data_IF_914918611289
#
_entry.id   IF_914918611289
#
_cell.length_a   1.000
_cell.length_b   1.000
_cell.length_c   1.000
_cell.angle_alpha   90.00
_cell.angle_beta   90.00
_cell.angle_gamma   90.00
#
_symmetry.space_group_name_H-M   'P 1'
#
loop_
_entity.id
_entity.type
_entity.pdbx_description
1 polymer ?
#
# COMPACT_ATOMS: atom_id res chain seq x y z
N UNK A 1 -13.35 1.87 15.98
CA UNK A 1 -12.04 1.74 15.48
C UNK A 1 -10.90 1.82 15.84
N UNK A 2 -10.37 1.19 16.63
CA UNK A 2 -8.97 1.36 17.65
C UNK A 2 -7.87 1.32 16.25
N UNK A 3 -7.35 2.57 15.99
CA UNK A 3 -6.07 2.68 14.99
C UNK A 3 -5.28 1.20 15.37
N UNK A 4 -4.84 0.62 14.50
CA UNK A 4 -3.95 -0.81 14.31
C UNK A 4 -2.77 -0.08 14.11
N UNK A 5 -1.95 0.25 15.29
CA UNK A 5 -0.78 0.61 15.44
C UNK A 5 0.15 -0.42 14.79
N UNK A 6 0.08 -1.83 15.46
CA UNK A 6 0.95 -2.34 14.79
C UNK A 6 0.77 -2.65 13.22
N UNK A 7 -0.05 -2.74 12.38
CA UNK A 7 -0.17 -2.83 11.19
C UNK A 7 -0.06 -1.51 10.47
N UNK A 8 0.37 -0.26 11.18
CA UNK A 8 1.13 0.77 10.62
C UNK A 8 2.16 0.82 10.39
N UNK A 9 2.67 0.65 11.67
CA UNK A 9 4.42 -0.30 11.96
C UNK A 9 4.54 -0.73 10.75
N UNK A 10 4.07 -1.91 10.48
CA UNK A 10 4.45 -2.97 10.09
C UNK A 10 4.54 -2.67 8.27
N UNK A 11 3.58 -1.75 8.12
CA UNK A 11 3.46 -0.76 6.83
C UNK A 11 4.94 -0.25 6.41
N UNK A 12 4.95 0.93 7.56
CA UNK A 12 6.24 1.51 7.25
C UNK A 12 7.47 1.12 7.70
N UNK A 13 7.76 -0.37 7.48
CA UNK A 13 9.25 -1.01 8.51
C UNK A 13 9.33 -1.88 7.40
N UNK A 14 8.08 -2.76 6.81
CA UNK A 14 8.08 -3.40 5.57
C UNK A 14 8.07 -3.20 4.41
N UNK A 15 6.91 -2.36 3.92
CA UNK A 15 6.40 -2.00 2.88
C UNK A 15 7.12 -0.84 2.49
N UNK A 16 7.55 0.69 3.15
CA UNK A 16 8.14 1.41 2.94
C UNK A 16 9.51 1.24 3.15
N UNK A 17 9.94 0.66 3.80
CA UNK A 17 11.60 0.47 4.22
C UNK A 17 11.73 1.26 5.07
N UNK A 18 11.65 1.93 6.00
CA UNK A 18 11.63 2.49 6.86
C UNK A 18 12.43 2.56 8.22
N UNK A 19 13.68 2.87 8.67
CA UNK A 19 13.87 1.83 9.92
C UNK A 19 12.83 2.29 10.77
N UNK A 20 13.32 1.22 12.12
CA UNK A 20 12.20 1.87 13.62
C UNK A 20 12.43 3.01 13.83
N UNK A 21 13.50 3.61 14.16
CA UNK A 21 13.70 4.61 14.49
C UNK A 21 13.03 6.37 13.65
N UNK A 22 12.84 6.17 12.25
CA UNK A 22 12.31 6.58 11.05
C UNK A 22 11.47 7.22 11.37
N UNK A 23 10.36 5.68 11.59
CA UNK A 23 8.83 5.93 11.38
C UNK A 23 8.73 6.58 13.00
N UNK A 24 8.83 6.54 14.22
CA UNK A 24 8.68 6.87 15.33
C UNK A 24 8.64 8.56 15.06
N UNK A 25 9.77 9.07 13.76
CA UNK A 25 10.32 10.27 13.67
C UNK A 25 9.62 11.44 12.86
N UNK A 26 8.29 10.42 11.99
CA UNK A 26 7.62 11.16 10.90
C UNK A 26 6.38 11.36 11.74
N UNK A 27 6.09 12.94 11.12
CA UNK A 27 4.94 13.43 11.22
C UNK A 27 4.22 12.61 10.58
N UNK A 28 2.85 12.96 11.30
CA UNK A 28 1.15 12.74 10.78
C UNK A 28 0.79 13.32 9.42
N UNK A 29 1.92 14.06 8.68
CA UNK A 29 1.48 14.72 7.52
C UNK A 29 2.65 13.80 6.30
N UNK A 30 3.86 13.72 6.70
CA UNK A 30 4.44 13.11 5.79
C UNK A 30 4.53 11.05 5.83
N UNK A 31 3.60 10.77 7.18
CA UNK A 31 2.83 9.35 7.07
C UNK A 31 1.93 9.58 5.95
N UNK A 32 1.44 10.12 5.98
CA UNK A 32 0.10 9.90 4.77
C UNK A 32 0.55 10.53 3.70
N UNK A 33 1.81 11.03 3.27
CA UNK A 33 2.31 11.13 1.95
C UNK A 33 3.20 9.98 1.47
N UNK A 34 3.72 9.38 2.27
CA UNK A 34 4.22 8.30 1.96
C UNK A 34 3.64 6.81 2.01
N UNK A 35 2.56 6.89 2.76
CA UNK A 35 1.53 5.75 3.13
C UNK A 35 0.42 6.37 1.76
N UNK A 36 0.52 7.02 0.92
CA UNK A 36 -0.48 6.76 0.34
C UNK A 36 -0.86 6.02 -1.07
N UNK A 37 -1.90 5.44 -1.10
CA UNK A 37 -1.99 4.28 -2.30
C UNK A 37 -1.87 5.02 -3.81
N UNK A 38 -1.02 4.76 -4.66
CA UNK A 38 -0.34 5.09 -5.89
C UNK A 38 -2.38 5.08 -5.98
N UNK A 39 -2.24 6.64 -6.94
CA UNK A 39 -3.39 6.91 -7.62
C UNK A 39 -4.03 5.88 -8.54
N UNK A 40 -2.77 5.44 -9.27
CA UNK A 40 -3.33 4.36 -10.20
C UNK A 40 -4.03 3.21 -9.74
N UNK A 41 -5.19 2.69 -10.02
CA UNK A 41 -5.87 1.72 -9.49
C UNK A 41 -4.89 0.16 -10.00
N UNK A 42 -4.32 -0.22 -8.96
CA UNK A 42 -4.01 -1.30 -9.05
C UNK A 42 -4.72 -2.42 -9.57
N UNK A 43 -4.37 -3.16 -11.27
CA UNK A 43 -5.17 -3.97 -11.66
C UNK A 43 -5.78 -4.81 -10.50
N UNK A 44 -6.77 -5.39 -10.11
CA UNK A 44 -7.42 -6.91 -9.39
C UNK A 44 -7.21 -8.02 -9.66
N UNK A 45 -7.16 -8.61 -9.11
CA UNK A 45 -7.24 -10.02 -9.41
C UNK A 45 -8.55 -10.32 -10.34
N UNK A 46 -10.07 -9.75 -10.16
CA UNK A 46 -10.73 -9.67 -10.55
C UNK A 46 -10.47 -8.84 -12.24
N UNK A 47 -10.13 -8.04 -11.92
CA UNK A 47 -10.09 -7.19 -13.48
C UNK A 47 -9.07 -7.69 -14.26
N UNK A 48 -8.00 -8.41 -13.66
CA UNK A 48 -6.73 -9.43 -14.60
C UNK A 48 -8.20 -10.66 -15.09
N UNK A 49 -8.64 -11.13 -14.39
CA UNK A 49 -9.15 -12.32 -15.01
C UNK A 49 -10.72 -12.24 -15.74
N UNK A 50 -10.86 -10.64 -15.92
CA UNK A 50 -12.15 -10.25 -16.71
C UNK A 50 -11.34 -10.02 -18.10
N UNK A 51 -10.04 -8.97 -17.74
CA UNK A 51 -9.12 -8.94 -19.36
C UNK A 51 -8.58 -9.83 -20.35
N UNK A 52 -8.17 -10.99 -19.18
CA UNK A 52 -7.96 -12.57 -19.80
C UNK A 52 -8.86 -12.88 -20.69
N UNK A 53 -10.23 -13.26 -20.11
CA UNK A 53 -11.42 -13.69 -21.33
C UNK A 53 -11.49 -12.63 -22.34
N UNK A 54 -11.40 -11.52 -22.13
CA UNK A 54 -11.95 -10.53 -23.35
C UNK A 54 -10.89 -10.52 -24.12
N UNK A 55 -9.74 -10.86 -23.86
CA UNK A 55 -8.51 -11.27 -25.18
C UNK A 55 -7.90 -12.48 -25.09
N UNK A 56 -8.57 -13.26 -25.29
CA UNK A 56 -8.02 -14.54 -25.55
C UNK A 56 -6.50 -14.86 -26.12
N UNK A 57 -5.46 -15.31 -25.48
CA UNK A 57 -4.43 -15.65 -26.40
C UNK A 57 -4.07 -16.81 -27.36
N UNK A 58 -4.67 -16.73 -28.76
CA UNK A 58 -4.56 -17.62 -29.60
C UNK A 58 -3.09 -18.06 -30.23
#
# INVERSE_FOLDING_TARGET
MATDWAALFRHGVLGLRLTPEAFWHLSWREWRMLSAAPEMAVLSRQALEDLMREFPDE
#
